data_IF_680547733886
#
_entry.id   IF_680547733886
#
_cell.length_a   1.000
_cell.length_b   1.000
_cell.length_c   1.000
_cell.angle_alpha   90.00
_cell.angle_beta   90.00
_cell.angle_gamma   90.00
#
_symmetry.space_group_name_H-M   'P 1'
#
loop_
_entity.id
_entity.type
_entity.pdbx_description
1 polymer ?
#
# COMPACT_ATOMS: atom_id res chain seq x y z
N UNK A 1 -5.02 -45.80 15.02
CA UNK A 1 -4.12 -44.57 15.25
C UNK A 1 -4.37 -43.63 13.96
N UNK A 2 -5.43 -44.44 13.09
CA UNK A 2 -5.92 -44.01 11.60
C UNK A 2 -7.05 -42.77 11.66
N UNK A 3 -7.85 -42.76 13.00
CA UNK A 3 -8.78 -42.09 12.67
C UNK A 3 -9.14 -40.51 13.74
N UNK A 4 -7.35 -40.17 13.49
CA UNK A 4 -7.43 -38.49 14.04
C UNK A 4 -6.96 -37.80 12.93
N UNK A 5 -6.65 -38.49 11.94
CA UNK A 5 -6.03 -37.40 10.41
C UNK A 5 -7.27 -36.65 10.19
N UNK A 6 -8.77 -37.34 10.18
CA UNK A 6 -9.64 -37.15 9.58
C UNK A 6 -10.35 -35.29 10.00
N UNK A 7 -10.01 -35.66 11.47
CA UNK A 7 -10.52 -34.54 12.29
C UNK A 7 -9.71 -33.20 11.95
N UNK A 8 -8.11 -33.77 11.97
CA UNK A 8 -7.47 -32.27 11.77
C UNK A 8 -7.86 -31.03 10.33
N UNK A 9 -8.19 -32.48 9.28
CA UNK A 9 -8.06 -31.86 8.22
C UNK A 9 -9.86 -30.85 8.22
N UNK A 10 -11.21 -31.67 9.43
CA UNK A 10 -11.81 -30.33 9.17
C UNK A 10 -12.12 -29.34 10.20
N UNK A 11 -10.42 -29.62 10.79
CA UNK A 11 -10.90 -28.16 12.03
C UNK A 11 -10.11 -27.00 10.92
N UNK A 12 -9.38 -27.68 10.00
CA UNK A 12 -8.41 -26.29 9.52
C UNK A 12 -9.51 -25.56 7.83
N UNK A 13 -11.16 -26.24 8.05
CA UNK A 13 -12.04 -25.63 7.36
C UNK A 13 -13.16 -24.66 8.02
N UNK A 14 -12.84 -24.33 9.34
CA UNK A 14 -13.63 -23.47 10.09
C UNK A 14 -12.57 -21.96 10.16
N UNK A 15 -11.16 -21.97 10.70
CA UNK A 15 -10.14 -21.25 10.94
C UNK A 15 -9.77 -20.81 9.45
N UNK A 16 -10.74 -20.39 8.72
CA UNK A 16 -9.59 -19.47 7.33
C UNK A 16 -9.65 -18.38 7.06
N UNK A 17 -10.66 -17.67 7.87
CA UNK A 17 -10.60 -16.04 7.52
C UNK A 17 -11.22 -15.65 8.87
N UNK A 18 -11.52 -15.83 10.21
CA UNK A 18 -11.74 -15.60 11.14
C UNK A 18 -10.71 -15.63 12.45
N UNK A 19 -9.22 -15.80 12.03
CA UNK A 19 -8.02 -16.25 13.02
C UNK A 19 -6.93 -15.50 12.80
N UNK A 20 -7.26 -14.23 12.61
CA UNK A 20 -5.95 -13.46 11.81
C UNK A 20 -6.98 -11.92 12.48
N UNK A 21 -6.37 -11.05 13.21
CA UNK A 21 -7.02 -10.03 13.76
C UNK A 21 -6.93 -8.95 12.76
N UNK A 22 -5.47 -8.81 11.75
CA UNK A 22 -6.08 -7.83 10.51
C UNK A 22 -7.13 -8.35 9.06
N UNK A 23 -7.45 -9.45 9.35
CA UNK A 23 -8.79 -9.78 8.06
C UNK A 23 -10.11 -9.61 9.03
N UNK A 24 -10.13 -9.69 9.99
CA UNK A 24 -11.31 -9.45 10.80
C UNK A 24 -11.67 -7.57 10.90
N UNK A 25 -10.29 -6.86 10.41
CA UNK A 25 -10.50 -5.29 10.88
C UNK A 25 -10.64 -4.79 9.46
N UNK A 26 -9.72 -5.61 7.92
CA UNK A 26 -10.15 -5.12 6.70
C UNK A 26 -11.46 -5.65 6.35
N UNK A 27 -12.72 -6.58 7.33
CA UNK A 27 -13.63 -7.26 6.62
C UNK A 27 -14.54 -6.21 7.28
N UNK A 28 -14.32 -5.72 8.31
CA UNK A 28 -15.36 -4.72 9.09
C UNK A 28 -15.06 -3.25 7.89
N UNK A 29 -13.73 -2.72 7.67
CA UNK A 29 -13.55 -1.70 6.80
C UNK A 29 -14.34 -1.57 5.32
N UNK A 30 -14.02 -2.70 5.17
CA UNK A 30 -14.71 -3.05 3.52
C UNK A 30 -16.49 -3.22 3.64
N UNK A 31 -17.12 -3.73 4.71
CA UNK A 31 -18.65 -3.22 5.18
C UNK A 31 -18.70 -2.08 5.48
N UNK A 32 -18.16 -1.22 6.17
CA UNK A 32 -18.15 0.25 5.95
C UNK A 32 -18.22 0.86 5.11
N UNK A 33 -17.51 0.39 4.10
CA UNK A 33 -17.57 1.15 2.71
C UNK A 33 -18.81 1.32 2.29
N UNK A 34 -19.46 -0.68 1.89
CA UNK A 34 -20.72 -0.42 1.21
C UNK A 34 -21.70 0.16 2.04
N UNK A 35 -21.29 0.41 2.98
CA UNK A 35 -22.48 1.13 3.80
C UNK A 35 -22.71 2.25 3.60
N UNK A 36 -21.30 2.98 3.60
CA UNK A 36 -21.01 4.26 2.51
C UNK A 36 -21.71 4.23 1.50
N UNK A 37 -21.83 3.90 0.57
CA UNK A 37 -21.86 3.57 -0.85
C UNK A 37 -23.70 4.10 -1.31
N UNK A 38 -24.24 3.15 0.00
CA UNK A 38 -25.97 2.77 0.04
C UNK A 38 -26.52 4.45 0.67
N UNK A 39 -25.85 5.11 1.62
CA UNK A 39 -25.44 6.35 2.51
C UNK A 39 -25.32 7.25 1.04
N UNK A 40 -24.55 7.57 0.50
CA UNK A 40 -24.39 8.25 -0.73
C UNK A 40 -25.51 8.52 -1.70
N UNK A 41 -26.43 7.29 -2.36
CA UNK A 41 -27.29 7.17 -2.73
C UNK A 41 -28.60 7.59 -2.55
N UNK A 42 -28.93 7.81 -1.23
CA UNK A 42 -29.91 8.65 -0.42
C UNK A 42 -29.25 10.34 0.01
N UNK A 43 -28.15 10.76 0.05
CA UNK A 43 -27.66 11.72 0.79
C UNK A 43 -28.21 13.02 -0.49
N UNK A 44 -28.30 13.81 -0.06
CA UNK A 44 -28.70 15.11 -0.90
C UNK A 44 -27.80 15.71 -1.25
N UNK A 45 -27.97 16.29 -2.69
CA UNK A 45 -26.64 16.65 -3.00
C UNK A 45 -27.18 18.94 -3.55
N UNK A 46 -26.27 19.44 -3.55
CA UNK A 46 -25.89 20.54 -4.25
C UNK A 46 -25.59 20.74 -5.40
N UNK A 47 -26.13 21.38 -6.19
CA UNK A 47 -26.51 21.56 -7.41
C UNK A 47 -25.61 22.74 -7.83
N UNK A 48 -24.49 22.35 -9.59
CA UNK A 48 -24.61 24.50 -9.82
C UNK A 48 -25.31 25.30 -9.00
N UNK A 49 -26.40 25.34 -9.24
CA UNK A 49 -27.05 26.57 -9.08
C UNK A 49 -27.56 26.77 -7.25
N UNK A 50 -26.50 26.27 -6.50
CA UNK A 50 -26.67 25.86 -5.12
C UNK A 50 -27.83 26.07 -4.57
N UNK A 51 -29.11 24.74 -5.77
CA UNK A 51 -29.99 24.59 -4.63
C UNK A 51 -29.93 22.83 -4.31
N UNK A 52 -30.55 22.87 -3.36
CA UNK A 52 -30.61 21.39 -2.82
C UNK A 52 -31.63 20.11 -3.27
N UNK A 53 -31.21 19.23 -4.05
CA UNK A 53 -31.43 18.03 -4.85
C UNK A 53 -31.52 17.16 -3.54
N UNK A 54 -33.38 16.62 -3.34
CA UNK A 54 -34.07 15.67 -2.39
C UNK A 54 -34.32 14.30 -3.52
N UNK A 55 -34.94 14.80 -4.45
CA UNK A 55 -35.38 13.33 -5.54
C UNK A 55 -34.43 12.46 -5.40
N UNK A 56 -34.53 10.75 -4.87
CA UNK A 56 -33.91 9.96 -5.36
C UNK A 56 -33.41 9.80 -6.44
N UNK A 57 -34.37 10.19 -7.50
CA UNK A 57 -34.27 9.27 -9.26
C UNK A 57 -33.33 10.54 -9.45
N UNK A 58 -32.79 11.45 -9.28
CA UNK A 58 -31.64 12.59 -9.83
C UNK A 58 -30.57 12.38 -8.74
N UNK A 59 -30.65 11.86 -7.87
CA UNK A 59 -29.70 11.81 -6.68
C UNK A 59 -28.46 10.36 -7.82
N UNK A 60 -29.16 9.74 -7.79
CA UNK A 60 -28.96 8.90 -8.44
C UNK A 60 -27.98 8.50 -9.75
N UNK A 61 -28.66 9.09 -10.59
CA UNK A 61 -28.26 9.07 -12.09
C UNK A 61 -26.62 9.99 -12.12
N UNK A 62 -27.30 11.54 -10.53
CA UNK A 62 -26.02 12.11 -11.06
C UNK A 62 -24.70 11.59 -10.09
N UNK A 63 -25.07 10.65 -9.33
CA UNK A 63 -23.85 9.13 -8.47
C UNK A 63 -23.12 8.33 -9.18
N UNK A 64 -24.55 7.74 -10.21
CA UNK A 64 -23.89 7.18 -11.06
C UNK A 64 -23.15 7.23 -12.38
N UNK A 65 -23.17 9.30 -12.94
CA UNK A 65 -22.09 9.16 -14.11
C UNK A 65 -20.91 9.59 -13.04
N UNK A 66 -20.63 9.79 -12.20
CA UNK A 66 -19.64 10.30 -11.34
C UNK A 66 -18.76 9.42 -10.98
N UNK A 67 -18.69 9.39 -9.18
CA UNK A 67 -18.23 8.52 -8.70
C UNK A 67 -18.68 7.26 -8.14
N UNK A 68 -19.75 6.99 -8.37
CA UNK A 68 -20.22 5.01 -8.28
C UNK A 68 -19.38 4.22 -8.61
N UNK A 69 -18.40 4.39 -9.72
CA UNK A 69 -17.72 3.37 -10.13
C UNK A 69 -16.48 3.25 -9.54
N UNK A 70 -15.73 4.18 -9.13
CA UNK A 70 -14.60 4.65 -8.02
C UNK A 70 -14.68 3.79 -6.93
N UNK A 71 -15.91 4.53 -5.87
CA UNK A 71 -17.50 3.58 -5.55
C UNK A 71 -16.68 2.48 -5.54
N UNK A 72 -18.16 1.69 -6.16
CA UNK A 72 -17.92 -0.16 -6.35
C UNK A 72 -16.76 -0.66 -6.33
N UNK A 73 -15.58 -0.14 -7.27
CA UNK A 73 -14.36 -0.82 -7.22
C UNK A 73 -13.53 -0.98 -5.92
N UNK A 74 -14.01 0.18 -5.34
CA UNK A 74 -12.89 0.60 -4.23
C UNK A 74 -13.39 -0.28 -2.90
N UNK A 75 -14.47 -1.13 -2.44
CA UNK A 75 -15.68 -1.80 -2.01
C UNK A 75 -15.52 -3.09 -2.24
N UNK A 76 -15.12 -3.55 -3.33
CA UNK A 76 -15.04 -5.12 -3.63
C UNK A 76 -13.54 -5.55 -3.27
N UNK A 77 -14.43 -6.95 -2.01
CA UNK A 77 -13.58 -7.45 -1.29
C UNK A 77 -12.50 -8.60 -1.67
N UNK A 78 -11.15 -8.02 -2.65
CA UNK A 78 -10.36 -8.41 -3.66
C UNK A 78 -9.91 -9.95 -2.73
N UNK A 79 -9.87 -9.80 -1.66
CA UNK A 79 -8.93 -11.08 0.09
C UNK A 79 -9.92 -12.19 -0.78
N UNK A 80 -11.42 -12.32 -0.53
CA UNK A 80 -12.52 -13.28 -0.95
C UNK A 80 -12.49 -14.33 -2.14
N UNK A 81 -12.22 -13.04 -3.94
CA UNK A 81 -11.88 -13.87 -4.50
C UNK A 81 -10.60 -14.65 -4.27
N UNK A 82 -9.60 -14.57 -4.02
CA UNK A 82 -8.41 -14.84 -3.96
C UNK A 82 -8.47 -16.66 -3.38
N UNK A 83 -9.09 -16.67 -1.96
CA UNK A 83 -9.27 -17.66 -1.43
C UNK A 83 -9.84 -18.64 -2.10
N UNK A 84 -10.86 -18.23 -3.62
CA UNK A 84 -11.94 -19.26 -4.30
C UNK A 84 -10.83 -19.85 -5.19
N UNK A 85 -9.99 -19.13 -5.36
CA UNK A 85 -9.32 -19.10 -7.06
C UNK A 85 -8.41 -20.36 -6.50
N UNK A 86 -7.62 -20.23 -5.48
CA UNK A 86 -6.62 -21.43 -5.33
C UNK A 86 -5.36 -21.49 -6.66
N UNK A 87 -5.26 -20.77 -7.62
CA UNK A 87 -4.21 -20.49 -8.69
C UNK A 87 -3.45 -19.74 -8.48
N UNK A 88 -2.12 -20.39 -8.34
CA UNK A 88 -0.73 -20.17 -8.04
C UNK A 88 0.05 -18.50 -8.91
N UNK A 89 -0.34 -19.25 -10.49
CA UNK A 89 -0.16 -17.98 -10.99
C UNK A 89 -0.87 -16.68 -11.11
N UNK A 90 -2.12 -16.92 -10.39
CA UNK A 90 -2.69 -16.12 -10.73
C UNK A 90 -2.83 -14.80 -9.09
N UNK A 91 -2.20 -14.88 -8.09
CA UNK A 91 -1.28 -14.44 -6.73
C UNK A 91 -0.83 -13.17 -7.15
N UNK A 92 0.44 -13.03 -8.11
CA UNK A 92 0.70 -12.21 -8.91
C UNK A 92 0.18 -11.06 -9.23
N UNK A 93 -0.75 -11.36 -10.05
CA UNK A 93 -2.11 -9.73 -10.44
C UNK A 93 -2.96 -9.92 -9.30
N UNK A 94 -3.45 -10.84 -8.81
CA UNK A 94 -4.04 -10.60 -7.14
C UNK A 94 -3.21 -9.73 -6.53
N UNK A 95 -2.24 -9.89 -5.98
CA UNK A 95 -1.54 -9.17 -5.24
C UNK A 95 -1.46 -7.45 -5.73
N UNK A 96 -1.31 -7.27 -7.05
CA UNK A 96 -1.51 -5.57 -7.55
C UNK A 96 -3.18 -5.24 -7.41
N UNK A 97 -4.57 -5.68 -7.30
CA UNK A 97 -5.30 -6.04 -6.85
C UNK A 97 -5.50 -5.53 -5.61
N UNK A 98 -5.10 -6.06 -4.76
CA UNK A 98 -4.68 -5.33 -3.42
C UNK A 98 -4.58 -4.00 -3.29
N UNK A 99 -3.74 -3.24 -4.65
CA UNK A 99 -3.28 -2.01 -4.12
C UNK A 99 -4.88 -1.05 -4.68
N UNK A 100 -5.91 -1.91 -4.88
CA UNK A 100 -7.00 -1.50 -5.22
C UNK A 100 -7.48 -0.43 -3.54
N UNK A 101 -7.29 -0.80 -2.64
CA UNK A 101 -7.53 -0.62 -1.49
C UNK A 101 -6.89 1.16 -1.31
N UNK A 102 -6.31 1.15 -2.06
CA UNK A 102 -5.54 2.75 -2.29
C UNK A 102 -6.66 3.56 -2.71
N UNK A 103 -7.48 3.54 -3.16
CA UNK A 103 -9.10 3.85 -3.98
C UNK A 103 -9.74 4.49 -2.55
N UNK A 104 -9.52 3.81 -1.80
CA UNK A 104 -10.29 4.20 -0.46
C UNK A 104 -9.64 5.59 0.13
N UNK A 105 -8.45 5.64 0.27
CA UNK A 105 -8.15 6.90 0.51
C UNK A 105 -8.22 8.25 -0.09
N UNK A 106 -8.43 7.66 -1.29
CA UNK A 106 -9.19 8.98 -1.76
C UNK A 106 -10.45 9.46 -1.55
N UNK A 107 -11.63 8.38 -1.13
CA UNK A 107 -12.68 8.64 -0.47
C UNK A 107 -12.25 9.36 1.09
N UNK A 108 -11.27 9.01 1.56
CA UNK A 108 -10.80 9.73 3.10
C UNK A 108 -11.00 11.43 2.79
N UNK A 109 -9.82 11.06 1.84
CA UNK A 109 -9.31 13.27 1.39
C UNK A 109 -10.40 13.48 0.75
N UNK A 110 -10.96 13.26 0.51
CA UNK A 110 -12.40 13.91 -0.47
C UNK A 110 -13.64 14.13 0.62
N UNK A 111 -14.07 13.31 1.52
CA UNK A 111 -14.55 13.55 3.11
C UNK A 111 -13.82 14.51 4.16
N UNK A 112 -12.67 14.63 4.16
CA UNK A 112 -11.85 15.19 5.11
C UNK A 112 -11.91 16.87 4.09
N UNK A 113 -11.49 16.64 2.94
CA UNK A 113 -11.62 18.04 2.33
C UNK A 113 -12.81 18.62 2.53
N UNK A 114 -14.24 18.53 2.62
CA UNK A 114 -15.37 19.10 3.15
C UNK A 114 -14.84 19.14 4.41
N UNK A 115 -14.42 18.49 5.77
CA UNK A 115 -13.98 19.31 6.98
C UNK A 115 -12.68 19.93 6.77
N UNK A 116 -12.17 20.16 5.52
CA UNK A 116 -10.81 20.86 5.98
C UNK A 116 -10.92 22.43 6.14
N UNK A 117 -11.89 22.89 7.04
CA UNK A 117 -11.66 24.30 7.67
C UNK A 117 -10.52 24.50 8.25
N UNK A 118 -9.86 23.39 8.37
CA UNK A 118 -8.04 23.75 9.30
C UNK A 118 -6.96 23.39 8.05
N UNK A 119 -6.21 23.88 8.13
CA UNK A 119 -4.52 23.42 7.22
C UNK A 119 -3.88 22.70 7.75
N UNK A 120 -4.19 21.96 9.17
CA UNK A 120 -3.53 21.17 9.64
C UNK A 120 -3.98 19.41 9.03
N UNK A 121 -5.52 19.45 8.74
CA UNK A 121 -5.70 18.37 7.85
C UNK A 121 -5.48 18.18 6.51
N UNK A 122 -4.97 19.11 5.59
CA UNK A 122 -4.27 19.13 4.63
C UNK A 122 -3.01 18.72 4.72
N UNK A 123 -2.12 19.26 6.20
CA UNK A 123 -0.80 18.82 6.48
C UNK A 123 -0.76 17.50 6.83
N UNK A 124 -1.54 16.80 7.69
CA UNK A 124 -1.84 15.43 7.65
C UNK A 124 -1.78 14.85 6.65
N UNK A 125 -3.17 14.91 5.40
CA UNK A 125 -2.87 13.94 4.45
C UNK A 125 -1.58 14.13 3.65
N UNK A 126 -1.01 15.53 3.47
CA UNK A 126 0.46 15.53 2.76
C UNK A 126 1.28 14.40 3.41
N UNK A 127 1.58 14.25 4.64
CA UNK A 127 2.02 13.78 5.63
C UNK A 127 1.88 11.55 5.50
N UNK A 128 0.94 11.86 5.77
CA UNK A 128 -0.11 10.52 5.03
C UNK A 128 0.40 9.78 3.60
N UNK A 129 0.26 10.64 2.80
CA UNK A 129 0.82 10.15 1.10
C UNK A 129 2.65 9.96 1.53
N UNK A 130 2.53 10.89 1.72
CA UNK A 130 4.59 11.13 1.49
C UNK A 130 4.85 9.74 2.15
N UNK A 131 3.97 9.12 3.20
CA UNK A 131 4.84 8.25 4.29
C UNK A 131 4.31 6.71 3.35
N UNK A 132 3.11 6.78 2.57
CA UNK A 132 2.79 5.99 1.51
C UNK A 132 3.64 5.14 0.31
N UNK A 133 3.73 6.77 0.05
CA UNK A 133 5.28 6.51 -1.13
C UNK A 133 6.07 6.31 -0.72
N UNK A 134 6.75 6.26 0.59
CA UNK A 134 7.96 5.79 0.76
C UNK A 134 8.00 4.64 1.00
N UNK A 135 6.81 3.79 1.49
CA UNK A 135 6.49 2.81 1.98
C UNK A 135 6.64 1.54 0.58
N UNK A 136 5.92 2.10 -0.87
CA UNK A 136 6.16 1.50 -1.72
C UNK A 136 7.41 1.48 -2.78
N UNK A 137 7.59 3.18 -2.80
CA UNK A 137 9.68 2.86 -3.12
C UNK A 137 10.29 1.89 -2.11
N UNK A 138 10.04 1.56 -0.78
CA UNK A 138 11.05 1.10 -0.23
C UNK A 138 10.17 -0.49 -0.95
N UNK A 139 9.35 -0.80 -1.10
CA UNK A 139 8.84 -2.55 -1.39
C UNK A 139 9.72 -2.71 -2.93
N UNK A 140 9.48 -1.61 -3.78
CA UNK A 140 9.98 -1.27 -4.82
C UNK A 140 11.82 -1.97 -4.88
N UNK A 141 12.18 -0.89 -3.98
CA UNK A 141 13.30 -0.98 -3.59
C UNK A 141 14.10 -2.51 -2.82
N UNK A 142 13.17 -3.20 -2.23
CA UNK A 142 13.21 -4.59 -2.23
C UNK A 142 13.29 -5.41 -2.97
N UNK A 143 12.36 -5.34 -3.79
CA UNK A 143 11.77 -6.16 -5.19
C UNK A 143 12.76 -6.02 -5.84
N UNK A 144 13.82 -4.99 -6.32
CA UNK A 144 15.24 -4.53 -6.83
C UNK A 144 16.18 -5.58 -6.56
N UNK A 145 16.48 -5.29 -5.24
CA UNK A 145 17.70 -6.03 -4.83
C UNK A 145 17.10 -7.74 -4.69
N UNK A 146 15.91 -8.28 -4.30
CA UNK A 146 15.69 -9.95 -4.53
C UNK A 146 15.66 -10.33 -5.59
N UNK A 147 15.52 -9.60 -6.52
CA UNK A 147 15.16 -9.94 -7.88
C UNK A 147 17.10 -9.54 -8.24
N UNK A 148 17.69 -8.97 -8.46
CA UNK A 148 18.90 -8.96 -8.51
C UNK A 148 19.88 -9.65 -8.35
N UNK A 149 19.81 -10.09 -7.07
CA UNK A 149 20.74 -11.10 -6.06
C UNK A 149 21.25 -12.10 -7.00
N UNK A 150 19.92 -13.03 -7.53
CA UNK A 150 20.87 -14.47 -8.04
C UNK A 150 21.24 -14.27 -9.34
N UNK A 151 21.43 -13.15 -10.17
CA UNK A 151 21.97 -13.09 -11.22
C UNK A 151 22.76 -12.07 -11.20
N UNK A 152 23.82 -11.73 -10.22
CA UNK A 152 24.49 -10.81 -10.07
C UNK A 152 25.77 -12.86 -9.51
N UNK A 153 26.79 -12.43 -10.27
CA UNK A 153 28.39 -13.66 -10.28
C UNK A 153 28.88 -12.62 -9.33
N UNK A 154 28.95 -11.61 -8.72
CA UNK A 154 29.61 -10.72 -7.64
C UNK A 154 27.98 -9.92 -7.04
N UNK A 155 28.35 -10.65 -5.69
CA UNK A 155 27.40 -10.16 -4.93
C UNK A 155 27.40 -8.56 -3.67
N UNK A 156 27.36 -7.99 -5.01
CA UNK A 156 27.99 -6.10 -4.62
C UNK A 156 26.64 -5.03 -4.00
N UNK A 157 25.46 -6.18 -4.47
CA UNK A 157 24.01 -5.36 -4.18
C UNK A 157 24.06 -4.89 -3.05
N UNK A 158 22.85 -4.10 -2.77
CA UNK A 158 22.48 -3.91 -1.49
C UNK A 158 21.89 -4.42 -0.16
N UNK A 159 21.51 -5.42 -1.08
CA UNK A 159 21.18 -6.63 -0.01
C UNK A 159 22.29 -7.41 0.85
N UNK A 160 23.09 -7.48 0.12
CA UNK A 160 24.39 -8.33 0.14
C UNK A 160 25.29 -7.43 1.41
N UNK A 161 25.44 -6.19 1.00
CA UNK A 161 25.94 -5.36 1.84
C UNK A 161 25.47 -4.77 3.25
N UNK A 162 24.19 -4.99 3.11
CA UNK A 162 23.42 -5.10 4.49
C UNK A 162 24.00 -6.52 5.40
N UNK A 163 23.76 -7.62 4.70
CA UNK A 163 23.98 -8.73 5.36
C UNK A 163 25.01 -8.68 5.85
N UNK A 164 26.10 -8.29 5.57
CA UNK A 164 27.70 -7.86 5.66
C UNK A 164 27.71 -7.08 6.62
N UNK A 165 27.10 -6.08 6.78
CA UNK A 165 26.94 -4.70 8.03
C UNK A 165 26.71 -5.48 9.28
N UNK A 166 25.35 -5.93 9.16
CA UNK A 166 23.93 -6.80 10.20
C UNK A 166 24.91 -7.94 10.57
N UNK A 167 26.35 -8.91 9.63
CA UNK A 167 26.84 -9.48 10.44
C UNK A 167 26.16 -11.21 9.80
N UNK A 168 25.13 -10.80 9.59
CA UNK A 168 24.15 -12.15 8.93
C UNK A 168 24.26 -12.57 7.46
N UNK A 169 25.30 -12.97 7.09
CA UNK A 169 25.74 -13.38 5.78
C UNK A 169 24.89 -14.37 5.43
N UNK A 170 24.31 -14.12 4.16
CA UNK A 170 23.30 -15.04 3.36
C UNK A 170 24.50 -16.74 3.33
N UNK A 171 24.01 -17.80 3.12
CA UNK A 171 24.84 -19.26 2.93
C UNK A 171 23.58 -19.75 1.55
N UNK A 172 24.38 -20.28 0.52
CA UNK A 172 23.54 -20.90 -0.03
C UNK A 172 22.56 -22.03 0.33
N UNK A 173 23.44 -23.04 1.25
CA UNK A 173 22.87 -24.23 2.11
C UNK A 173 21.56 -23.90 2.17
N UNK A 174 21.31 -23.02 3.39
CA UNK A 174 20.40 -22.55 4.26
C UNK A 174 19.50 -21.37 3.36
N UNK A 175 18.04 -21.54 2.85
CA UNK A 175 17.00 -20.86 2.16
C UNK A 175 17.21 -19.72 3.50
N UNK A 176 16.48 -19.72 4.80
CA UNK A 176 16.49 -18.87 5.90
C UNK A 176 17.84 -18.10 6.59
N UNK A 177 18.93 -18.17 5.54
CA UNK A 177 19.91 -17.43 5.80
C UNK A 177 19.82 -16.11 5.67
N UNK A 178 20.78 -15.15 5.87
CA UNK A 178 20.71 -13.60 5.67
C UNK A 178 20.16 -13.08 6.80
N UNK A 179 20.07 -11.67 6.36
CA UNK A 179 19.14 -10.15 7.23
C UNK A 179 17.53 -11.17 7.37
N UNK A 180 16.67 -10.44 8.97
CA UNK A 180 15.49 -10.96 8.81
C UNK A 180 14.51 -10.01 8.09
N UNK A 181 13.31 -10.24 7.68
CA UNK A 181 12.61 -9.72 6.97
C UNK A 181 12.29 -7.90 7.39
N UNK A 182 12.26 -8.05 8.96
CA UNK A 182 12.32 -6.72 9.54
C UNK A 182 13.21 -5.96 9.22
N UNK A 183 14.73 -6.60 9.59
CA UNK A 183 16.05 -5.92 8.88
C UNK A 183 15.55 -5.23 7.66
N UNK A 184 15.32 -5.87 6.31
CA UNK A 184 15.35 -5.59 5.06
C UNK A 184 14.70 -4.57 4.92
N UNK A 185 13.10 -4.72 6.02
CA UNK A 185 12.09 -3.61 5.34
C UNK A 185 12.45 -2.21 5.99
N UNK A 186 12.52 -2.37 7.56
CA UNK A 186 13.49 -1.31 7.79
C UNK A 186 14.67 -0.72 7.16
N UNK A 187 15.64 -1.51 6.79
CA UNK A 187 16.16 -0.70 6.13
C UNK A 187 16.34 -0.17 4.69
N UNK A 188 15.29 -0.33 4.08
CA UNK A 188 14.79 -0.34 2.80
C UNK A 188 13.58 0.66 3.23
N UNK A 189 13.27 1.05 3.83
CA UNK A 189 11.92 2.42 4.20
C UNK A 189 13.14 3.05 4.87
N UNK A 190 13.91 3.09 5.40
CA UNK A 190 14.88 4.20 5.76
C UNK A 190 15.88 4.79 4.58
N UNK A 191 16.41 4.29 3.35
CA UNK A 191 16.90 4.58 2.22
C UNK A 191 15.82 5.56 1.72
N UNK A 192 14.58 4.73 1.78
CA UNK A 192 13.66 5.66 0.29
C UNK A 192 13.23 6.86 1.26
N UNK A 193 12.94 7.24 2.98
CA UNK A 193 13.02 8.42 3.68
C UNK A 193 13.85 9.13 3.08
N UNK A 194 15.90 8.69 3.63
CA UNK A 194 16.30 9.82 3.86
C UNK A 194 16.73 10.06 1.86
N UNK A 195 16.60 9.56 1.23
CA UNK A 195 16.85 9.75 -0.37
C UNK A 195 15.26 10.64 -0.99
N UNK A 196 14.33 10.60 -0.15
CA UNK A 196 13.11 11.25 -0.45
C UNK A 196 13.19 12.79 -0.01
N UNK A 197 13.85 12.46 1.13
CA UNK A 197 14.29 13.66 2.24
C UNK A 197 15.27 14.63 1.80
N UNK A 198 16.34 14.33 0.63
CA UNK A 198 17.46 14.48 0.36
C UNK A 198 18.43 15.35 1.72
N UNK A 199 18.70 14.10 2.48
CA UNK A 199 19.25 13.78 3.80
C UNK A 199 20.30 13.36 3.03
N UNK A 200 20.20 11.67 2.47
CA UNK A 200 21.20 10.80 2.17
C UNK A 200 22.31 10.62 2.80
N UNK A 201 22.06 9.99 4.46
CA UNK A 201 23.52 9.61 4.96
C UNK A 201 24.30 8.60 4.36
N UNK A 202 24.24 7.74 3.29
CA UNK A 202 24.97 7.07 2.43
C UNK A 202 25.45 5.57 3.01
N UNK A 203 25.01 5.42 4.37
CA UNK A 203 24.92 4.18 5.23
C UNK A 203 24.47 3.00 3.89
N UNK A 204 23.32 3.01 3.28
CA UNK A 204 22.75 2.49 2.13
C UNK A 204 23.14 2.86 0.87
N UNK A 205 23.79 2.68 -0.03
CA UNK A 205 23.98 2.83 -1.09
C UNK A 205 23.74 2.18 -2.49
N UNK A 206 22.99 2.70 -3.67
CA UNK A 206 23.03 2.06 -4.96
C UNK A 206 24.49 1.80 -5.40
N UNK A 207 24.76 0.49 -5.63
CA UNK A 207 26.43 -0.14 -6.19
C UNK A 207 25.71 -0.36 -7.55
N UNK A 208 24.29 -1.29 -7.90
CA UNK A 208 24.14 -1.94 -9.16
C UNK A 208 23.97 -0.78 -10.02
N UNK A 209 23.44 -0.87 -11.47
CA UNK A 209 23.20 0.00 -12.81
C UNK A 209 21.32 0.28 -12.03
N UNK A 210 21.07 -0.82 -11.82
CA UNK A 210 19.25 -1.13 -11.28
C UNK A 210 19.40 -0.11 -10.16
N UNK A 211 19.72 -0.08 -9.09
CA UNK A 211 20.27 0.68 -8.16
C UNK A 211 20.57 2.10 -8.21
N UNK A 212 20.82 2.56 -9.03
CA UNK A 212 21.44 3.68 -9.73
C UNK A 212 20.44 4.11 -10.64
N UNK A 213 19.57 3.50 -10.89
CA UNK A 213 18.86 4.48 -11.62
C UNK A 213 17.36 4.36 -11.18
N UNK A 214 16.96 3.73 -10.51
CA UNK A 214 16.37 3.55 -9.38
C UNK A 214 16.20 5.02 -8.34
N UNK A 215 17.01 5.13 -7.76
CA UNK A 215 17.62 6.41 -6.46
C UNK A 215 17.79 7.63 -7.55
N UNK A 216 18.26 7.51 -8.75
CA UNK A 216 17.66 9.10 -9.80
C UNK A 216 15.85 9.38 -9.80
N UNK A 217 15.63 8.36 -10.26
CA UNK A 217 14.11 8.23 -10.09
C UNK A 217 13.42 8.86 -8.46
N UNK A 218 13.85 8.22 -7.59
CA UNK A 218 13.44 8.67 -5.97
C UNK A 218 13.61 10.47 -5.84
N UNK A 219 15.05 10.57 -5.77
CA UNK A 219 15.69 11.64 -5.72
C UNK A 219 14.68 12.68 -7.02
N UNK A 220 13.86 12.61 -7.75
CA UNK A 220 13.49 13.55 -8.63
C UNK A 220 12.03 13.64 -8.22
N UNK A 221 11.28 12.49 -7.58
CA UNK A 221 10.05 12.27 -6.76
C UNK A 221 9.95 13.01 -5.62
N UNK A 222 11.10 13.26 -4.85
CA UNK A 222 11.75 13.52 -3.12
C UNK A 222 11.82 15.02 -3.79
N UNK A 223 12.53 15.81 -5.04
CA UNK A 223 12.12 17.40 -5.00
C UNK A 223 11.34 17.98 -5.42
N UNK A 224 10.23 17.10 -5.72
CA UNK A 224 8.55 17.60 -6.21
C UNK A 224 7.80 17.84 -4.65
N UNK A 225 8.27 16.77 -3.58
CA UNK A 225 7.66 16.43 -2.44
C UNK A 225 8.11 17.57 -1.43
N UNK A 226 9.32 18.00 -1.52
CA UNK A 226 10.11 18.90 -0.95
C UNK A 226 9.74 20.70 -1.40
N UNK A 227 9.62 20.74 -2.40
CA UNK A 227 9.21 21.90 -3.18
C UNK A 227 7.82 22.29 -1.95
N UNK A 228 6.84 21.37 -2.88
CA UNK A 228 5.22 21.29 -2.24
C UNK A 228 5.11 21.12 -0.91
N UNK A 229 6.36 20.95 -0.02
CA UNK A 229 5.97 20.98 1.68
C UNK A 229 6.44 22.54 2.14
N UNK A 230 7.65 23.32 0.97
CA UNK A 230 7.70 24.45 1.56
C UNK A 230 6.99 25.33 0.98
N UNK A 231 6.55 25.35 -0.54
CA UNK A 231 5.41 26.12 -0.57
C UNK A 231 4.52 26.58 0.54
N UNK A 232 3.83 26.23 1.58
CA UNK A 232 2.62 27.19 2.79
C UNK A 232 3.18 27.79 3.43
N UNK A 233 5.27 27.87 3.85
CA UNK A 233 5.66 28.57 4.52
C UNK A 233 6.40 30.01 3.94
N UNK A 234 5.92 29.55 2.72
CA UNK A 234 6.53 31.06 1.72
C UNK A 234 5.83 31.60 1.27
N UNK A 235 4.33 31.51 1.76
CA UNK A 235 2.95 32.51 1.52
C UNK A 235 3.05 33.50 3.14
#
# INVERSE_FOLDING_TARGET
AFLLNNQEEEKNWECGYSCNPLNIVDLIVDIMFIIDIVINFRTTYVNINDEVVSHPAKIAIHYFKGWFLIDMVAAIPFDLLIYRTGSDETTTLIGLLKTARLLRLVRVARKLDRYSEYGAAVLFLLMCTFALIAHWLACIWYAIGNVERPYMEHKIGWLDNLAIQIGKNYNDTNANSGPSIKDKYVTALYFTFSSLTSVGFGNVSPNTNSEKIFSICVMLIGCKYIVQMLQPLYK
#
